data_IF_450599495929
#
_entry.id   IF_450599495929
#
_cell.length_a   1.000
_cell.length_b   1.000
_cell.length_c   1.000
_cell.angle_alpha   90.00
_cell.angle_beta   90.00
_cell.angle_gamma   90.00
#
_symmetry.space_group_name_H-M   'P 1'
#
loop_
_entity.id
_entity.type
_entity.pdbx_description
1 polymer ?
#
# COMPACT_ATOMS: atom_id res chain seq x y z
N UNK A 1 12.97 23.35 7.45
CA UNK A 1 11.65 23.59 7.06
C UNK A 1 10.66 22.31 7.49
N UNK A 2 9.90 22.45 7.63
CA UNK A 2 8.85 21.36 7.21
C UNK A 2 8.10 21.17 6.69
N UNK A 3 8.62 20.22 5.22
CA UNK A 3 7.11 19.88 4.52
C UNK A 3 6.39 18.64 4.25
N UNK A 4 5.04 18.77 3.97
CA UNK A 4 3.98 17.63 3.85
C UNK A 4 4.46 17.41 2.38
N UNK A 5 4.83 16.08 2.08
CA UNK A 5 4.59 15.41 0.66
C UNK A 5 3.64 14.12 0.76
N UNK A 6 2.88 14.16 -0.81
CA UNK A 6 2.24 13.07 -1.47
C UNK A 6 2.73 13.18 -2.70
N UNK A 7 2.71 11.52 -3.21
CA UNK A 7 2.72 11.71 -4.62
C UNK A 7 1.75 10.57 -5.19
N UNK A 8 1.61 11.09 -6.57
CA UNK A 8 0.46 9.82 -7.18
C UNK A 8 0.67 9.34 -8.57
N UNK A 9 0.97 8.11 -8.91
CA UNK A 9 1.71 6.82 -9.48
C UNK A 9 0.74 6.41 -10.31
N UNK A 10 1.80 6.00 -11.26
CA UNK A 10 0.63 4.84 -11.87
C UNK A 10 1.31 3.45 -11.13
N UNK A 11 0.33 2.66 -12.29
CA UNK A 11 -0.07 1.20 -11.28
C UNK A 11 0.23 0.13 -12.68
N UNK A 12 0.80 -0.75 -12.89
CA UNK A 12 0.74 -2.18 -13.29
C UNK A 12 -0.48 -3.24 -12.67
N UNK A 13 -0.90 -3.94 -13.48
CA UNK A 13 -1.83 -5.29 -12.77
C UNK A 13 -0.30 -6.26 -13.17
N UNK A 14 -0.66 -7.05 -12.10
CA UNK A 14 0.16 -8.30 -11.65
C UNK A 14 -0.61 -9.85 -12.05
N UNK A 15 -0.15 -10.36 -12.20
CA UNK A 15 -0.46 -11.54 -12.75
C UNK A 15 -1.65 -12.16 -11.80
N UNK A 16 -1.52 -12.14 -10.56
CA UNK A 16 -2.62 -11.96 -9.76
C UNK A 16 -3.98 -11.70 -9.55
N UNK A 17 -3.93 -10.44 -10.69
CA UNK A 17 -5.13 -9.31 -10.90
C UNK A 17 -5.26 -8.50 -9.68
N UNK A 18 -4.14 -8.33 -8.97
CA UNK A 18 -3.88 -6.57 -8.07
C UNK A 18 -3.34 -5.77 -8.85
N UNK A 19 -3.05 -4.54 -8.00
CA UNK A 19 -2.14 -3.81 -8.88
C UNK A 19 -0.82 -3.45 -8.29
N UNK A 20 -0.08 -3.36 -8.78
CA UNK A 20 1.88 -2.86 -8.31
C UNK A 20 1.48 -1.52 -8.33
N UNK A 21 1.94 -1.00 -7.49
CA UNK A 21 2.11 0.96 -7.52
C UNK A 21 3.88 1.12 -7.41
N UNK A 22 4.58 -0.38 -7.62
CA UNK A 22 6.19 -0.06 -6.79
C UNK A 22 6.86 0.55 -7.86
N UNK A 23 7.54 1.95 -7.57
CA UNK A 23 8.29 2.61 -8.32
C UNK A 23 9.60 1.59 -8.83
N UNK A 24 10.26 0.12 -8.57
CA UNK A 24 10.53 -0.87 -9.18
C UNK A 24 10.48 -1.51 -10.19
N UNK A 25 8.97 -1.50 -10.96
CA UNK A 25 8.31 -1.80 -11.83
C UNK A 25 8.36 -0.59 -12.92
N UNK A 26 9.01 -0.96 -14.14
CA UNK A 26 9.95 -0.40 -14.95
C UNK A 26 8.64 0.22 -16.12
N UNK A 27 7.59 -0.29 -15.83
CA UNK A 27 6.38 0.93 -16.35
C UNK A 27 5.67 1.49 -15.36
N UNK A 28 6.07 1.48 -14.41
CA UNK A 28 5.23 2.36 -13.63
C UNK A 28 6.13 3.81 -13.79
N UNK A 29 5.32 5.09 -13.73
CA UNK A 29 5.88 6.59 -13.69
C UNK A 29 5.63 6.97 -12.20
N UNK A 30 6.22 8.36 -11.82
CA UNK A 30 5.56 8.97 -11.14
C UNK A 30 4.80 9.88 -11.86
N UNK A 31 3.40 10.39 -11.40
CA UNK A 31 2.57 11.30 -11.93
C UNK A 31 2.43 12.28 -11.48
N UNK A 32 2.53 12.55 -10.43
CA UNK A 32 2.59 14.40 -9.57
C UNK A 32 3.17 13.90 -8.14
N UNK A 33 3.88 15.15 -8.02
CA UNK A 33 3.89 15.29 -6.78
C UNK A 33 3.66 16.90 -6.17
N UNK A 34 3.06 16.40 -5.11
CA UNK A 34 2.03 17.62 -3.77
C UNK A 34 3.24 17.94 -2.54
N UNK A 35 3.37 19.26 -2.67
CA UNK A 35 4.46 19.82 -1.48
C UNK A 35 3.40 20.61 -0.82
N UNK A 36 3.30 20.60 0.72
CA UNK A 36 2.64 21.86 1.28
C UNK A 36 3.84 22.40 2.34
N UNK A 37 4.66 23.01 2.23
CA UNK A 37 5.47 24.19 3.05
C UNK A 37 5.29 25.61 3.50
N UNK A 38 6.12 26.09 4.28
CA UNK A 38 5.98 27.52 4.62
C UNK A 38 5.64 28.26 3.68
N UNK A 39 6.15 28.33 2.46
CA UNK A 39 5.36 29.04 1.08
C UNK A 39 4.59 28.73 0.44
N UNK A 40 3.75 27.37 1.29
CA UNK A 40 2.46 27.64 0.33
C UNK A 40 2.05 26.17 -0.29
N UNK A 41 1.33 25.77 -0.92
CA UNK A 41 1.14 24.48 -1.31
C UNK A 41 1.95 24.51 -2.73
N UNK A 42 2.17 23.58 -3.36
CA UNK A 42 3.09 23.25 -4.66
C UNK A 42 2.78 22.34 -5.39
N UNK A 43 2.04 22.05 -6.73
CA UNK A 43 1.69 21.03 -7.30
C UNK A 43 2.74 20.72 -8.51
N UNK A 44 3.12 19.38 -9.05
CA UNK A 44 3.93 19.64 -10.05
C UNK A 44 3.72 18.00 -10.51
N UNK A 45 3.05 18.15 -11.73
CA UNK A 45 3.23 17.23 -12.34
C UNK A 45 4.58 16.50 -13.07
N UNK A 46 4.90 15.37 -12.93
CA UNK A 46 6.16 14.88 -13.64
C UNK A 46 6.08 13.96 -14.86
N UNK A 47 4.66 13.42 -14.87
CA UNK A 47 4.44 12.82 -16.14
C UNK A 47 5.19 12.10 -17.53
N UNK A 48 6.51 11.55 -16.78
CA UNK A 48 7.48 11.37 -18.28
C UNK A 48 8.07 10.49 -17.64
N UNK A 49 7.93 9.49 -18.93
CA UNK A 49 8.23 7.88 -19.36
C UNK A 49 9.34 8.24 -19.09
N UNK A 50 10.23 9.39 -19.46
CA UNK A 50 11.48 8.72 -19.85
C UNK A 50 12.92 9.45 -18.86
N UNK A 51 12.06 11.19 -18.39
CA UNK A 51 12.65 11.72 -17.72
C UNK A 51 11.74 13.18 -17.18
N UNK A 52 11.49 13.31 -16.13
CA UNK A 52 10.80 14.66 -15.55
C UNK A 52 11.43 16.25 -15.88
N UNK A 53 10.46 16.82 -16.57
CA UNK A 53 11.45 17.67 -16.85
C UNK A 53 12.57 19.20 -15.96
N UNK A 54 13.10 19.45 -16.19
CA UNK A 54 14.09 20.19 -15.35
C UNK A 54 13.79 21.05 -14.82
N UNK A 55 12.96 21.78 -15.40
CA UNK A 55 12.53 23.47 -14.36
C UNK A 55 11.90 22.54 -13.40
N UNK A 56 10.90 21.77 -13.66
CA UNK A 56 9.72 20.81 -12.77
C UNK A 56 11.27 20.08 -11.51
N UNK A 57 11.93 19.12 -12.35
CA UNK A 57 12.89 18.58 -11.25
C UNK A 57 13.44 19.44 -10.01
N UNK A 58 14.04 20.79 -10.55
CA UNK A 58 14.50 21.68 -10.06
C UNK A 58 13.83 22.43 -8.57
N UNK A 59 12.92 22.86 -9.19
CA UNK A 59 11.75 23.13 -8.25
C UNK A 59 11.31 22.39 -6.99
N UNK A 60 11.35 21.10 -7.35
CA UNK A 60 10.58 19.68 -6.56
C UNK A 60 12.10 19.90 -5.35
N UNK A 61 13.43 19.62 -6.22
CA UNK A 61 14.81 19.40 -5.25
C UNK A 61 15.10 21.00 -4.85
N UNK A 62 15.00 21.51 -5.06
CA UNK A 62 15.01 22.66 -4.22
C UNK A 62 13.95 22.96 -2.67
N UNK A 63 12.92 23.03 -3.14
CA UNK A 63 12.22 22.65 -2.02
C UNK A 63 12.32 21.48 -1.04
N UNK A 64 13.25 20.33 -1.59
CA UNK A 64 13.23 19.20 -0.57
C UNK A 64 14.96 19.73 0.53
N UNK A 65 15.77 20.72 -0.43
CA UNK A 65 17.04 20.55 0.02
C UNK A 65 16.84 21.58 1.01
N UNK A 66 15.64 22.54 1.11
CA UNK A 66 15.36 23.17 2.40
C UNK A 66 14.53 22.86 3.19
N UNK A 67 14.26 21.59 3.00
CA UNK A 67 13.11 20.90 3.88
C UNK A 67 13.90 19.92 5.24
N UNK A 68 14.03 20.28 6.45
CA UNK A 68 14.39 19.25 7.38
C UNK A 68 13.73 18.34 7.93
N UNK A 69 12.55 18.37 8.11
CA UNK A 69 11.30 17.20 7.94
C UNK A 69 10.54 17.09 7.29
N UNK A 70 10.46 15.85 6.40
CA UNK A 70 9.32 15.64 5.49
C UNK A 70 8.07 14.53 6.55
N UNK A 71 7.02 15.30 5.96
CA UNK A 71 6.27 14.81 6.54
C UNK A 71 5.21 14.40 5.51
N UNK A 72 4.72 13.06 5.88
CA UNK A 72 3.59 12.10 4.79
C UNK A 72 2.63 11.12 5.41
N UNK A 73 1.57 10.60 4.29
CA UNK A 73 0.99 9.40 5.45
C UNK A 73 1.50 8.31 4.94
N UNK A 74 1.84 7.34 5.36
CA UNK A 74 3.08 6.14 4.86
C UNK A 74 3.69 6.34 3.70
N UNK A 75 4.75 7.31 4.26
CA UNK A 75 5.79 8.15 3.70
C UNK A 75 6.85 7.77 3.35
N UNK A 76 6.98 6.08 3.33
CA UNK A 76 7.82 5.20 3.04
C UNK A 76 7.82 5.04 1.49
N UNK A 77 6.71 4.77 0.87
CA UNK A 77 6.40 5.10 -0.48
C UNK A 77 6.27 6.22 -1.25
N UNK A 78 6.03 7.32 -0.67
CA UNK A 78 6.40 8.49 -1.40
C UNK A 78 8.22 8.89 -1.23
N UNK A 79 8.86 8.56 0.15
CA UNK A 79 10.44 8.54 -0.41
C UNK A 79 10.62 7.53 -1.12
N UNK A 80 10.32 6.15 -1.25
CA UNK A 80 10.78 5.46 -2.07
C UNK A 80 11.03 6.05 -3.57
N UNK A 81 9.53 6.34 -4.32
CA UNK A 81 9.05 7.21 -5.71
C UNK A 81 9.87 8.31 -6.26
N UNK A 82 10.26 9.46 -4.73
CA UNK A 82 11.18 10.84 -4.97
C UNK A 82 12.77 10.14 -5.34
N UNK A 83 13.55 9.04 -4.22
CA UNK A 83 14.26 8.39 -4.28
C UNK A 83 14.66 7.65 -5.88
N UNK A 84 14.00 6.69 -5.86
CA UNK A 84 14.17 6.32 -7.57
C UNK A 84 13.84 7.10 -8.97
N UNK A 85 13.17 8.36 -8.59
CA UNK A 85 12.69 9.50 -9.43
C UNK A 85 14.06 10.14 -9.72
N UNK A 86 15.25 10.11 -8.89
CA UNK A 86 16.63 11.19 -8.65
C UNK A 86 16.36 11.94 -8.07
N UNK A 87 15.38 12.11 -7.45
CA UNK A 87 15.39 13.77 -6.06
C UNK A 87 16.24 13.02 -5.26
N UNK A 88 16.98 14.26 -4.31
CA UNK A 88 17.72 13.60 -2.98
C UNK A 88 17.24 14.50 -1.84
N UNK A 89 17.27 13.56 -1.06
CA UNK A 89 16.62 13.67 0.43
C UNK A 89 17.36 13.22 1.46
N UNK A 90 18.01 13.63 2.52
CA UNK A 90 18.63 13.07 3.50
C UNK A 90 18.45 13.79 5.23
N UNK A 91 17.00 14.62 4.87
CA UNK A 91 16.75 14.97 6.33
C UNK A 91 16.19 13.96 7.22
N UNK A 92 15.74 14.15 8.26
CA UNK A 92 14.59 13.75 8.73
C UNK A 92 13.08 13.22 8.17
N UNK A 93 12.09 12.36 8.33
CA UNK A 93 11.03 11.94 8.03
C UNK A 93 9.75 11.55 9.30
N UNK A 94 9.08 11.96 9.04
CA UNK A 94 7.64 11.80 10.09
C UNK A 94 7.06 11.02 9.13
N UNK A 95 6.02 10.04 9.46
CA UNK A 95 4.89 8.68 8.94
C UNK A 95 3.81 9.21 9.65
N UNK A 96 2.58 10.17 9.21
CA UNK A 96 1.19 10.19 10.09
C UNK A 96 0.95 8.87 10.63
N UNK A 97 0.67 8.33 9.43
CA UNK A 97 0.02 6.69 9.72
C UNK A 97 1.18 5.99 10.80
N UNK A 98 2.47 5.96 10.77
CA UNK A 98 2.71 5.48 12.06
C UNK A 98 2.78 6.69 13.55
N UNK A 99 2.45 7.67 13.62
CA UNK A 99 1.83 8.22 14.40
C UNK A 99 -0.01 8.06 14.96
N UNK A 100 -0.07 7.88 14.38
CA UNK A 100 -1.70 6.94 14.50
C UNK A 100 -1.60 6.16 15.16
N UNK A 101 -0.74 4.87 14.37
CA UNK A 101 -0.38 3.58 15.08
C UNK A 101 0.13 3.85 16.83
N UNK A 102 1.02 4.61 17.01
CA UNK A 102 1.81 4.84 18.56
C UNK A 102 0.62 5.36 19.58
N UNK A 103 0.15 6.53 18.67
CA UNK A 103 -0.83 7.08 19.46
C UNK A 103 -2.23 6.33 20.09
N UNK A 104 -2.98 5.15 18.61
CA UNK A 104 -3.55 4.39 19.22
C UNK A 104 -3.54 3.25 20.37
N UNK A 105 -2.29 3.11 20.77
CA UNK A 105 -1.55 2.20 22.09
C UNK A 105 -2.13 0.98 21.70
N UNK A 106 -2.06 0.61 21.06
CA UNK A 106 -2.23 -1.24 20.46
C UNK A 106 -4.16 -1.57 19.89
N UNK A 107 -4.32 -0.36 20.30
CA UNK A 107 -6.20 -0.65 19.72
C UNK A 107 -5.84 -0.41 18.45
N UNK A 108 -6.66 -1.93 17.59
CA UNK A 108 -6.90 -1.71 16.39
C UNK A 108 -7.97 -0.79 15.57
N UNK A 109 -7.06 0.21 14.98
CA UNK A 109 -8.22 1.13 14.18
C UNK A 109 -7.72 1.60 12.89
N UNK A 110 -8.26 1.34 11.70
CA UNK A 110 -7.79 2.14 10.41
C UNK A 110 -6.87 3.26 10.46
N UNK A 111 -6.04 2.88 9.82
CA UNK A 111 -4.73 3.69 9.86
C UNK A 111 -4.88 4.68 8.60
N UNK A 112 -5.83 4.25 7.46
CA UNK A 112 -5.80 4.98 6.46
C UNK A 112 -5.82 7.02 6.48
N UNK A 113 -5.36 7.42 5.76
CA UNK A 113 -5.05 8.99 5.82
C UNK A 113 -6.98 9.47 6.26
N UNK A 114 -8.08 9.03 5.76
CA UNK A 114 -9.19 9.62 5.47
C UNK A 114 -9.72 8.95 7.12
N UNK A 115 -9.76 7.86 7.69
CA UNK A 115 -10.45 7.63 8.92
C UNK A 115 -9.57 8.07 9.96
N UNK A 116 -8.61 8.76 9.82
CA UNK A 116 -7.48 8.82 10.86
C UNK A 116 -7.80 10.51 11.23
N UNK A 117 -7.96 11.13 9.55
CA UNK A 117 -8.25 12.59 9.67
C UNK A 117 -9.81 13.18 10.64
N UNK A 118 -10.96 12.14 10.00
CA UNK A 118 -12.46 11.59 10.02
C UNK A 118 -12.34 11.85 11.70
N UNK A 119 -11.43 10.88 12.63
CA UNK A 119 -11.47 10.58 14.08
C UNK A 119 -10.65 11.87 14.55
N UNK A 120 -10.61 12.73 14.27
CA UNK A 120 -9.62 14.19 14.74
C UNK A 120 -10.34 14.82 14.34
N UNK A 121 -11.68 14.95 13.27
CA UNK A 121 -11.99 16.16 13.00
C UNK A 121 -11.46 16.80 12.07
N UNK A 122 -10.91 17.19 11.06
CA UNK A 122 -9.96 17.63 10.36
C UNK A 122 -9.86 17.78 8.87
N UNK A 123 -10.84 17.26 8.74
CA UNK A 123 -11.72 17.31 7.06
C UNK A 123 -11.89 16.05 6.62
N UNK A 124 -12.22 15.68 5.70
CA UNK A 124 -12.84 14.20 4.89
C UNK A 124 -11.46 14.33 3.12
N UNK A 125 -11.21 13.43 2.66
CA UNK A 125 -10.60 13.23 1.22
C UNK A 125 -11.80 14.02 0.35
N UNK A 126 -11.35 13.95 -0.81
CA UNK A 126 -12.40 14.10 -1.98
C UNK A 126 -12.88 12.70 -2.35
N UNK A 127 -13.73 12.66 -2.57
CA UNK A 127 -14.33 11.35 -3.14
C UNK A 127 -14.42 11.23 -5.02
N UNK A 128 -14.09 12.23 -5.33
CA UNK A 128 -14.03 12.38 -7.07
C UNK A 128 -12.89 11.50 -7.77
N UNK A 129 -11.85 11.02 -7.05
CA UNK A 129 -11.01 10.41 -7.60
C UNK A 129 -11.32 8.97 -7.25
N UNK A 130 -12.18 8.56 -6.31
CA UNK A 130 -12.60 7.36 -5.76
C UNK A 130 -13.10 6.44 -6.81
N UNK A 131 -14.09 7.39 -7.53
CA UNK A 131 -14.68 6.96 -8.92
C UNK A 131 -14.39 6.38 -10.05
N UNK A 132 -12.81 7.06 -10.05
CA UNK A 132 -11.82 6.76 -11.04
C UNK A 132 -11.44 5.87 -10.72
N UNK A 133 -10.56 5.59 -9.42
CA UNK A 133 -9.89 4.22 -8.92
C UNK A 133 -10.80 3.21 -9.00
N UNK A 134 -12.29 3.06 -8.31
CA UNK A 134 -13.20 2.26 -8.69
C UNK A 134 -13.56 1.32 -9.96
N UNK A 135 -13.14 2.46 -11.14
CA UNK A 135 -12.81 2.09 -12.31
C UNK A 135 -12.21 1.27 -12.46
N UNK A 136 -11.01 0.76 -12.28
CA UNK A 136 -9.42 0.61 -12.34
C UNK A 136 -8.54 1.58 -13.40
N UNK A 137 -8.88 3.26 -13.51
CA UNK A 137 -8.02 3.86 -14.08
C UNK A 137 -7.33 4.51 -13.39
N UNK A 138 -5.96 4.00 -13.89
CA UNK A 138 -4.83 4.44 -13.10
C UNK A 138 -4.51 6.22 -13.30
N UNK A 139 -3.78 6.86 -12.74
CA UNK A 139 -3.43 8.53 -12.65
C UNK A 139 -3.10 9.18 -13.51
N UNK A 140 -2.54 8.42 -14.18
CA UNK A 140 -1.65 9.24 -15.60
C UNK A 140 -2.83 9.43 -16.49
N UNK A 141 -4.21 8.31 -16.10
CA UNK A 141 -5.16 8.60 -17.45
C UNK A 141 -6.18 9.58 -16.46
N UNK A 142 -6.24 9.71 -15.41
CA UNK A 142 -7.38 11.43 -15.02
C UNK A 142 -7.09 12.16 -15.38
N UNK A 143 -8.01 13.33 -15.53
CA UNK A 143 -7.79 14.44 -15.80
C UNK A 143 -6.44 15.16 -14.46
N UNK A 144 -6.04 15.66 -15.50
CA UNK A 144 -5.09 16.53 -14.73
C UNK A 144 -5.79 17.36 -13.50
N UNK A 145 -6.50 18.21 -14.06
CA UNK A 145 -7.18 19.29 -12.90
C UNK A 145 -7.80 18.49 -11.64
N UNK A 146 -8.21 17.21 -11.59
CA UNK A 146 -8.50 16.43 -10.97
C UNK A 146 -7.69 15.33 -10.09
N UNK A 147 -6.44 15.02 -10.78
CA UNK A 147 -5.41 15.00 -9.80
C UNK A 147 -4.96 15.97 -9.36
N UNK A 148 -4.92 17.50 -9.24
CA UNK A 148 -4.22 18.16 -8.90
C UNK A 148 -4.64 18.73 -7.91
N UNK A 149 -6.06 18.90 -7.75
CA UNK A 149 -7.36 19.53 -6.71
C UNK A 149 -7.09 18.32 -5.66
N UNK A 150 -7.19 16.90 -5.76
CA UNK A 150 -7.52 15.47 -5.00
C UNK A 150 -5.66 16.21 -4.33
N UNK A 151 -4.92 16.09 -4.93
CA UNK A 151 -3.16 15.85 -4.20
C UNK A 151 -3.02 16.76 -3.58
N UNK A 152 -3.36 18.17 -3.65
CA UNK A 152 -3.67 19.30 -3.29
C UNK A 152 -4.34 19.22 -1.47
N UNK A 153 -5.48 18.33 -1.44
CA UNK A 153 -6.07 18.25 -0.58
C UNK A 153 -5.68 17.48 0.81
N UNK A 154 -4.79 16.45 -0.35
CA UNK A 154 -4.31 15.21 0.64
C UNK A 154 -2.73 15.68 1.41
N UNK A 155 -2.03 16.88 0.31
CA UNK A 155 -1.17 17.29 1.47
C UNK A 155 -1.38 18.28 2.94
N UNK A 156 -2.54 19.26 2.39
CA UNK A 156 -3.10 20.02 3.33
C UNK A 156 -3.77 18.93 4.82
N UNK A 157 -4.53 17.79 4.14
CA UNK A 157 -4.82 16.95 5.46
C UNK A 157 -4.16 16.75 6.36
N UNK A 158 -3.12 15.45 5.28
CA UNK A 158 -1.84 15.25 5.78
C UNK A 158 -1.19 16.20 6.81
N UNK A 159 -0.79 17.50 6.55
CA UNK A 159 -0.27 18.75 7.06
C UNK A 159 -0.75 18.78 8.40
N UNK A 160 -2.32 18.64 8.72
CA UNK A 160 -3.42 19.39 9.82
C UNK A 160 -3.13 18.18 10.78
N UNK A 161 -3.33 17.04 9.75
CA UNK A 161 -2.85 15.27 10.61
C UNK A 161 -1.72 15.56 11.57
N UNK A 162 -0.60 15.80 11.03
CA UNK A 162 0.64 16.14 11.60
C UNK A 162 0.73 16.81 13.01
N UNK A 163 0.12 17.52 12.63
CA UNK A 163 0.13 19.32 13.73
C UNK A 163 -0.89 18.48 14.45
N UNK A 164 -2.03 18.07 14.63
CA UNK A 164 -2.67 17.73 15.30
C UNK A 164 -2.22 16.19 16.08
N UNK A 165 -1.43 15.25 16.10
CA UNK A 165 -0.32 14.81 16.49
C UNK A 165 0.55 14.56 17.43
N UNK A 166 1.02 16.32 16.92
CA UNK A 166 2.51 17.01 17.52
C UNK A 166 1.85 17.24 19.05
N UNK A 167 0.67 18.03 18.70
CA UNK A 167 -0.16 18.12 20.05
C UNK A 167 -0.62 17.70 21.11
N UNK A 168 -1.27 15.99 20.30
CA UNK A 168 -1.41 15.24 21.14
C UNK A 168 0.17 14.80 22.06
N UNK A 169 1.24 14.39 21.50
CA UNK A 169 2.76 14.10 22.18
C UNK A 169 3.14 14.70 22.72
N UNK A 170 2.42 16.11 22.90
CA UNK A 170 2.57 17.41 23.93
C UNK A 170 2.39 16.98 25.06
N UNK A 171 1.22 16.15 25.36
CA UNK A 171 0.21 15.75 26.52
C UNK A 171 1.26 15.22 27.09
N UNK A 172 0.88 15.05 28.60
CA UNK A 172 1.72 14.43 29.36
C UNK A 172 1.56 12.72 29.79
N UNK A 173 0.17 12.48 29.42
CA UNK A 173 0.18 11.33 28.90
C UNK A 173 0.62 10.44 28.19
N UNK A 174 1.54 11.10 27.32
CA UNK A 174 1.59 10.56 25.81
C UNK A 174 3.30 11.17 25.51
N UNK A 175 3.66 11.96 26.58
CA UNK A 175 5.11 12.32 26.28
C UNK A 175 6.30 11.44 25.52
N UNK A 176 6.26 10.45 26.76
CA UNK A 176 6.75 8.92 26.51
C UNK A 176 6.72 8.41 24.87
N UNK A 177 5.62 8.82 24.40
CA UNK A 177 5.20 7.66 22.93
C UNK A 177 6.51 8.83 22.50
N UNK A 178 6.79 9.94 22.43
CA UNK A 178 7.25 10.70 21.06
C UNK A 178 8.65 10.19 20.74
N UNK A 179 9.36 9.31 22.18
CA UNK A 179 10.59 8.86 21.50
C UNK A 179 10.42 7.57 20.80
N UNK A 180 9.72 7.44 21.12
CA UNK A 180 9.21 5.60 20.28
C UNK A 180 8.82 5.97 19.05
N UNK A 181 7.96 7.56 18.71
CA UNK A 181 7.11 7.47 17.54
C UNK A 181 8.98 8.01 16.82
N UNK A 182 9.71 8.88 17.02
CA UNK A 182 11.28 9.07 16.43
C UNK A 182 12.14 8.26 15.75
N UNK A 183 12.13 6.93 17.23
CA UNK A 183 12.99 5.19 16.46
C UNK A 183 11.90 5.21 15.57
N UNK A 184 11.00 4.80 14.91
CA UNK A 184 9.81 4.17 14.37
C UNK A 184 10.24 4.89 12.94
N UNK A 185 10.22 6.47 12.69
CA UNK A 185 10.29 7.19 11.81
C UNK A 185 11.94 7.08 11.01
N UNK A 186 13.05 6.72 12.16
CA UNK A 186 14.33 6.86 11.99
C UNK A 186 14.44 4.97 11.42
N UNK A 187 14.11 4.19 11.91
CA UNK A 187 13.96 3.06 11.21
C UNK A 187 13.34 2.91 9.78
N UNK A 188 12.20 3.46 9.59
CA UNK A 188 11.21 3.46 8.42
C UNK A 188 12.48 3.87 6.91
N UNK A 189 13.59 4.70 7.39
CA UNK A 189 14.14 5.36 6.18
C UNK A 189 14.92 3.96 6.46
N UNK A 190 15.36 3.23 7.53
CA UNK A 190 16.14 2.05 7.00
C UNK A 190 15.95 1.36 6.26
N UNK A 191 14.39 0.97 6.05
CA UNK A 191 13.81 -0.17 5.78
C UNK A 191 13.44 0.04 3.91
N UNK A 192 13.17 1.98 4.22
CA UNK A 192 13.22 1.73 2.51
C UNK A 192 14.34 1.96 1.99
N UNK A 193 15.87 2.11 2.28
CA UNK A 193 17.28 1.67 1.70
C UNK A 193 17.16 0.19 1.87
N UNK A 194 17.07 -0.89 2.23
CA UNK A 194 16.61 -1.91 2.47
C UNK A 194 16.27 -2.86 1.32
N UNK A 195 14.85 -2.03 1.05
CA UNK A 195 13.68 -2.49 -0.06
C UNK A 195 14.40 -1.95 -1.52
N UNK A 196 15.11 -0.58 -1.39
CA UNK A 196 15.34 0.00 -2.69
C UNK A 196 16.93 -1.06 -2.78
N UNK A 197 17.98 -1.52 -2.16
CA UNK A 197 19.25 -2.59 -2.04
C UNK A 197 18.89 -3.68 -2.71
N UNK A 198 17.18 -4.07 -2.44
CA UNK A 198 16.77 -5.78 -2.82
C UNK A 198 17.68 -6.83 -1.79
N UNK A 199 17.01 -8.23 -2.84
CA UNK A 199 18.40 -9.25 -2.06
C UNK A 199 18.47 -9.80 -3.15
N UNK A 200 19.69 -10.63 -3.07
CA UNK A 200 20.01 -11.06 -4.34
C UNK A 200 19.82 -12.24 -4.58
N UNK A 201 19.23 -12.98 -5.29
CA UNK A 201 18.42 -14.04 -5.93
C UNK A 201 19.45 -15.05 -6.59
N UNK A 202 19.60 -16.89 -6.64
CA UNK A 202 20.31 -17.38 -7.59
C UNK A 202 18.90 -18.02 -8.07
N UNK A 203 19.15 -17.49 -9.09
CA UNK A 203 18.13 -17.72 -10.08
C UNK A 203 18.08 -18.83 -10.61
N UNK A 204 19.28 -19.75 -10.65
CA UNK A 204 19.66 -21.32 -11.37
C UNK A 204 18.96 -22.24 -9.78
N UNK A 205 19.38 -22.04 -8.83
CA UNK A 205 19.13 -22.76 -7.48
C UNK A 205 17.09 -22.36 -7.84
N UNK A 206 16.99 -21.45 -7.33
CA UNK A 206 15.30 -21.14 -7.62
C UNK A 206 14.50 -21.97 -8.46
N UNK A 207 15.14 -21.78 -9.95
CA UNK A 207 14.91 -22.77 -10.81
C UNK A 207 14.21 -24.42 -10.59
N UNK A 208 15.42 -24.81 -10.18
CA UNK A 208 15.83 -26.09 -9.51
C UNK A 208 14.95 -26.51 -8.53
N UNK A 209 14.69 -26.11 -6.88
CA UNK A 209 14.04 -25.53 -6.13
C UNK A 209 12.24 -25.51 -6.64
N UNK A 210 12.18 -24.76 -7.85
CA UNK A 210 10.82 -24.53 -8.37
C UNK A 210 10.59 -25.75 -9.01
N UNK A 211 11.12 -26.63 -9.82
CA UNK A 211 10.86 -28.10 -10.66
C UNK A 211 10.78 -28.82 -9.34
N UNK A 212 11.74 -28.93 -8.77
CA UNK A 212 11.25 -30.10 -7.17
C UNK A 212 10.14 -30.07 -6.72
N UNK A 213 9.54 -28.93 -6.01
CA UNK A 213 8.59 -28.57 -5.48
C UNK A 213 7.30 -28.70 -6.71
N UNK A 214 7.59 -28.17 -7.74
CA UNK A 214 6.06 -28.68 -8.65
C UNK A 214 5.93 -30.02 -9.29
N UNK A 215 6.86 -31.14 -8.98
CA UNK A 215 6.70 -32.36 -9.04
C UNK A 215 6.26 -33.23 -8.19
N UNK A 216 6.58 -32.54 -6.60
CA UNK A 216 6.03 -33.12 -5.45
C UNK A 216 4.62 -32.46 -5.06
N UNK A 217 4.48 -31.39 -5.37
CA UNK A 217 3.16 -30.73 -5.17
C UNK A 217 2.05 -31.68 -6.61
N UNK A 218 2.17 -31.92 -7.90
CA UNK A 218 1.58 -32.74 -8.59
C UNK A 218 1.53 -33.84 -8.12
N UNK A 219 2.52 -34.51 -7.50
CA UNK A 219 2.57 -36.09 -6.81
C UNK A 219 1.76 -35.84 -5.67
N UNK A 220 1.38 -35.18 -4.97
CA UNK A 220 0.38 -35.15 -3.68
C UNK A 220 -0.63 -34.74 -4.12
N UNK A 221 -0.76 -33.84 -5.08
CA UNK A 221 -2.46 -33.43 -5.82
C UNK A 221 -2.80 -34.87 -6.03
N UNK A 222 -2.11 -35.66 -7.15
CA UNK A 222 -3.00 -36.73 -7.05
C UNK A 222 -3.12 -37.42 -6.04
N UNK A 223 -2.49 -37.62 -4.99
CA UNK A 223 -2.53 -38.64 -4.47
C UNK A 223 -4.17 -38.09 -3.62
N UNK A 224 -3.90 -36.43 -3.03
CA UNK A 224 -5.21 -36.10 -2.26
C UNK A 224 -6.56 -36.27 -3.46
N UNK A 225 -6.17 -35.95 -4.64
CA UNK A 225 -7.72 -36.60 -5.61
C UNK A 225 -8.06 -37.63 -6.03
N UNK A 226 -7.14 -38.58 -5.52
CA UNK A 226 -7.66 -39.99 -5.31
C UNK A 226 -8.81 -40.22 -4.02
N UNK A 227 -7.76 -39.53 -3.36
CA UNK A 227 -8.77 -40.08 -1.57
C UNK A 227 -9.83 -39.03 -1.58
N UNK A 228 -10.35 -37.90 -2.11
CA UNK A 228 -10.79 -36.65 -2.33
C UNK A 228 -12.23 -38.03 -3.27
N UNK A 229 -12.26 -38.10 -4.55
CA UNK A 229 -12.44 -39.22 -5.37
C UNK A 229 -13.48 -40.63 -4.76
N UNK A 230 -12.54 -40.68 -4.15
CA UNK A 230 -12.99 -42.08 -3.33
C UNK A 230 -13.84 -41.81 -1.78
N UNK A 231 -14.08 -41.07 -1.17
CA UNK A 231 -15.09 -40.22 -0.64
C UNK A 231 -16.15 -39.78 -0.82
N UNK A 232 -16.31 -38.81 -2.16
CA UNK A 232 -16.90 -37.68 -2.68
C UNK A 232 -17.69 -38.07 -3.98
N UNK A 233 -16.69 -39.33 -4.53
CA UNK A 233 -17.21 -39.62 -6.21
C UNK A 233 -16.62 -38.50 -6.75
N UNK A 234 -17.52 -37.93 -7.89
CA UNK A 234 -17.60 -37.09 -8.50
C UNK A 234 -18.06 -35.26 -8.49
N UNK A 235 -17.98 -35.53 -7.27
CA UNK A 235 -17.67 -34.07 -6.55
C UNK A 235 -17.13 -33.54 -6.19
N UNK A 236 -16.74 -32.01 -7.01
CA UNK A 236 -15.62 -30.92 -6.86
C UNK A 236 -15.71 -30.63 -5.68
N UNK A 237 -14.29 -30.21 -4.92
CA UNK A 237 -14.25 -30.06 -3.72
C UNK A 237 -12.99 -28.81 -4.01
N UNK A 238 -13.67 -27.73 -3.45
CA UNK A 238 -12.04 -26.84 -3.57
C UNK A 238 -11.62 -26.77 -1.99
N UNK A 239 -10.65 -27.44 -2.20
CA UNK A 239 -9.47 -27.85 -1.17
C UNK A 239 -8.99 -26.32 -0.43
N UNK A 240 -8.82 -25.46 -1.12
CA UNK A 240 -7.97 -24.05 -0.40
C UNK A 240 -9.40 -23.50 0.54
N UNK A 241 -10.98 -24.10 0.52
CA UNK A 241 -11.78 -23.66 1.15
C UNK A 241 -11.76 -24.58 2.60
N UNK A 242 -11.43 -23.54 3.66
CA UNK A 242 -11.40 -24.30 5.08
C UNK A 242 -12.91 -25.24 5.00
N UNK A 243 -13.93 -24.75 5.02
CA UNK A 243 -15.70 -25.06 5.51
C UNK A 243 -15.59 -26.53 4.24
N UNK A 244 -15.15 -26.45 2.97
CA UNK A 244 -15.29 -27.41 2.19
C UNK A 244 -14.36 -29.17 2.67
N UNK A 245 -13.14 -28.30 2.88
CA UNK A 245 -11.96 -29.30 3.45
C UNK A 245 -12.39 -29.81 4.91
N UNK A 246 -13.39 -28.81 5.59
CA UNK A 246 -13.97 -29.53 6.99
C UNK A 246 -15.05 -30.40 6.53
N UNK A 247 -15.50 -30.18 6.03
CA UNK A 247 -16.82 -31.65 5.34
C UNK A 247 -16.37 -32.65 4.80
N UNK A 248 -14.95 -32.56 4.39
CA UNK A 248 -14.81 -33.94 3.66
C UNK A 248 -13.65 -34.37 5.13
N UNK A 249 -13.05 -33.69 5.76
CA UNK A 249 -12.56 -34.33 7.07
C UNK A 249 -13.11 -34.66 8.39
N UNK A 250 -14.24 -34.15 8.36
CA UNK A 250 -15.00 -34.77 9.75
C UNK A 250 -16.62 -34.97 9.39
N UNK A 251 -16.45 -34.99 8.25
CA UNK A 251 -17.46 -35.64 7.37
C UNK A 251 -19.09 -34.91 8.01
N UNK A 252 -18.66 -33.59 8.10
CA UNK A 252 -19.94 -32.57 8.64
C UNK A 252 -20.88 -32.76 7.66
N UNK A 253 -22.31 -32.59 7.34
CA UNK A 253 -23.21 -32.06 7.02
C UNK A 253 -23.63 -31.10 7.07
N UNK A 254 -24.09 -30.17 5.61
CA UNK A 254 -24.51 -28.76 5.60
C UNK A 254 -25.99 -29.42 6.43
N UNK A 255 -26.08 -27.47 6.82
CA UNK A 255 -27.17 -27.52 7.64
C UNK A 255 -28.54 -27.80 6.49
N UNK A 256 -28.40 -27.38 5.17
CA UNK A 256 -29.68 -27.35 4.52
C UNK A 256 -29.05 -27.98 3.07
N UNK A 257 -29.92 -28.51 2.46
CA UNK A 257 -29.78 -29.68 1.37
C UNK A 257 -29.72 -28.25 -0.04
N UNK A 258 -29.97 -27.27 0.14
CA UNK A 258 -29.56 -26.54 -0.78
C UNK A 258 -28.49 -25.64 -0.93
N UNK A 259 -27.97 -25.36 0.69
CA UNK A 259 -26.29 -25.22 1.13
C UNK A 259 -25.53 -26.29 0.72
N UNK A 260 -25.88 -27.52 0.44
CA UNK A 260 -24.95 -28.61 -0.08
C UNK A 260 -25.16 -28.46 -1.49
N UNK A 261 -25.96 -28.72 -2.23
CA UNK A 261 -25.89 -28.36 -3.40
C UNK A 261 -25.42 -27.13 -4.18
N UNK A 262 -25.45 -26.00 -3.25
CA UNK A 262 -24.80 -24.59 -4.00
C UNK A 262 -23.04 -24.71 -3.61
N UNK A 263 -23.12 -25.40 -2.70
CA UNK A 263 -21.78 -25.93 -2.20
C UNK A 263 -21.09 -26.81 -2.92
N UNK A 264 -21.28 -27.71 -3.57
CA UNK A 264 -20.39 -28.92 -4.14
C UNK A 264 -20.87 -29.01 -5.80
N UNK A 265 -21.47 -27.87 -5.88
CA UNK A 265 -22.59 -27.60 -7.39
C UNK A 265 -22.89 -28.80 -7.86
N UNK A 266 -23.95 -29.48 -7.12
CA UNK A 266 -24.45 -30.21 -7.62
C UNK A 266 -26.10 -30.21 -7.86
N UNK A 267 -26.42 -30.25 -9.25
CA UNK A 267 -27.74 -30.10 -9.64
C UNK A 267 -28.54 -30.64 -8.87
N UNK A 268 -29.79 -29.62 -7.81
CA UNK A 268 -31.23 -30.27 -7.56
C UNK A 268 -32.07 -31.15 -8.75
N UNK A 269 -32.21 -32.12 -8.70
CA UNK A 269 -33.16 -32.85 -9.09
C UNK A 269 -34.82 -32.63 -8.26
#
# INVERSE_FOLDING_TARGET
MITTVDVETSWQKNDNGGYDPSPFHEDNILVSVGLNSYFGDEYYFTNHSERIDEGCFHKIQETLDKTTLLVGHNIKFDLMWLLEAGFKYSGRVYDTMLGEYILNKGIRKSLTLEMSCRRRKIGSKDSAIKEWMDRGVSFENIPADVVEEYGKIDVQITRKLFDSQMADFKLEKNKHLLMTAKMMNEFLVVLSDMERNGININIEDLNSVEREFRAEFAYLKQKIDKIVYKQMGDTKINLSSPEQLSWLIYSVKPKDKKDWCKIFNIGID
#
